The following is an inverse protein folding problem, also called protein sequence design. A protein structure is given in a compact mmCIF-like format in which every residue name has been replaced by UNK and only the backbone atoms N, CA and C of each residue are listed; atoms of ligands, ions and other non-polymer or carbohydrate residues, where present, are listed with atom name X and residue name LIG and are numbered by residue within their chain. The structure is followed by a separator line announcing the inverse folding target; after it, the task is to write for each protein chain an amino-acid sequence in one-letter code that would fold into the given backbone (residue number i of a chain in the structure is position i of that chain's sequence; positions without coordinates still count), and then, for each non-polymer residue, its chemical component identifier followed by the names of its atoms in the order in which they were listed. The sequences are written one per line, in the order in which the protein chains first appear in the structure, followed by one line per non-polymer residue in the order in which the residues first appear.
data_IF_451570622534
#
_entry.id   IF_451570622534
#
_cell.length_a   1.000
_cell.length_b   1.000
_cell.length_c   1.000
_cell.angle_alpha   90.00
_cell.angle_beta   90.00
_cell.angle_gamma   90.00
#
_symmetry.space_group_name_H-M   'P 1'
#
loop_
_entity.id
_entity.type
_entity.pdbx_description
1 polymer ?
#
# COMPACT_ATOMS: atom_id res chain seq x y z
N UNK A 1 16.79 10.18 12.33
CA UNK A 1 16.84 9.16 11.13
C UNK A 1 15.28 9.94 10.67
N UNK A 2 15.00 10.36 9.54
CA UNK A 2 14.43 11.21 9.13
C UNK A 2 12.83 9.96 8.70
N UNK A 3 12.02 9.62 8.60
CA UNK A 3 10.70 8.58 8.59
C UNK A 3 9.79 9.33 7.53
N UNK A 4 10.03 10.13 6.68
CA UNK A 4 9.54 10.80 5.50
C UNK A 4 10.03 10.36 4.20
N UNK A 5 8.82 10.18 3.42
CA UNK A 5 9.37 9.46 2.21
C UNK A 5 9.62 10.77 1.69
N UNK A 6 10.53 10.26 0.53
CA UNK A 6 11.08 11.14 -0.36
C UNK A 6 10.32 11.07 -1.59
N UNK A 7 10.56 12.43 -2.27
CA UNK A 7 9.25 12.56 -3.75
C UNK A 7 10.05 11.39 -4.62
N UNK A 8 11.18 10.95 -4.84
CA UNK A 8 11.15 9.85 -5.35
C UNK A 8 10.70 8.15 -5.35
N UNK A 9 10.73 8.21 -3.56
CA UNK A 9 10.00 7.01 -3.39
C UNK A 9 8.52 6.89 -3.19
N UNK A 10 7.92 7.89 -3.24
CA UNK A 10 6.21 8.48 -3.34
C UNK A 10 6.07 8.28 -4.67
N UNK A 11 6.77 8.77 -5.93
CA UNK A 11 6.59 8.42 -7.14
C UNK A 11 7.12 6.83 -7.39
N UNK A 12 7.29 5.87 -7.10
CA UNK A 12 7.98 5.19 -7.63
C UNK A 12 7.04 4.09 -6.74
N UNK A 13 6.18 4.47 -5.49
CA UNK A 13 5.10 3.63 -4.73
C UNK A 13 4.13 3.69 -5.78
N UNK A 14 3.96 4.94 -6.30
CA UNK A 14 2.55 5.66 -6.97
C UNK A 14 2.60 4.63 -8.58
N UNK A 15 3.87 4.23 -8.93
CA UNK A 15 3.95 4.20 -10.23
C UNK A 15 3.89 2.29 -10.17
N UNK A 16 4.35 1.68 -9.43
CA UNK A 16 3.71 0.24 -8.94
C UNK A 16 2.17 -0.17 -8.14
N UNK A 17 1.69 1.06 -7.78
CA UNK A 17 0.59 0.95 -7.53
C UNK A 17 -0.11 0.74 -8.32
N UNK A 18 0.04 2.27 -9.74
CA UNK A 18 -0.54 2.16 -11.28
C UNK A 18 -0.49 0.79 -11.90
N UNK A 19 0.46 0.15 -11.70
CA UNK A 19 0.43 -1.25 -12.66
C UNK A 19 -0.41 -2.08 -11.90
N UNK A 20 -0.59 -2.47 -10.78
CA UNK A 20 -1.49 -3.09 -10.30
C UNK A 20 -2.69 -2.96 -9.97
N UNK A 21 -2.95 -1.42 -10.15
CA UNK A 21 -4.64 -0.86 -10.48
C UNK A 21 -5.10 -1.35 -12.26
N UNK A 22 -5.37 -2.67 -12.32
CA UNK A 22 -5.33 -3.17 -13.62
C UNK A 22 -6.83 -2.02 -13.96
N UNK A 23 -8.03 -2.08 -13.09
CA UNK A 23 -8.98 -1.01 -13.85
C UNK A 23 -8.97 0.42 -14.18
N UNK A 24 -7.45 0.50 -13.60
CA UNK A 24 -7.25 2.21 -13.75
C UNK A 24 -8.27 3.40 -12.99
N UNK A 25 -9.11 2.88 -12.08
CA UNK A 25 -9.92 3.13 -11.18
C UNK A 25 -9.55 4.09 -10.10
N UNK A 26 -8.18 3.81 -9.88
CA UNK A 26 -7.47 4.61 -8.54
C UNK A 26 -7.78 4.21 -7.64
N UNK A 27 -8.10 2.69 -7.07
CA UNK A 27 -8.39 1.79 -6.43
C UNK A 27 -7.80 0.47 -6.07
N UNK A 28 -7.07 -0.02 -5.09
CA UNK A 28 -6.44 -1.54 -5.20
C UNK A 28 -7.75 -2.93 -4.24
N UNK A 29 -8.18 -4.08 -4.55
CA UNK A 29 -8.50 -4.86 -3.65
C UNK A 29 -7.46 -5.36 -2.91
N UNK A 30 -7.97 -6.31 -2.18
CA UNK A 30 -6.81 -7.38 -1.56
C UNK A 30 -6.03 -8.30 -2.36
N UNK A 31 -6.36 -8.20 -3.11
CA UNK A 31 -5.21 -9.62 -4.07
C UNK A 31 -3.92 -8.48 -4.62
N UNK A 32 -4.24 -7.13 -5.42
CA UNK A 32 -3.67 -6.72 -5.52
C UNK A 32 -2.77 -5.91 -4.89
N UNK A 33 -3.63 -5.89 -3.43
CA UNK A 33 -2.88 -5.00 -2.81
C UNK A 33 -1.46 -6.08 -1.94
N UNK A 34 -1.58 -6.99 -2.21
CA UNK A 34 -0.75 -8.03 -1.73
C UNK A 34 0.24 -8.41 -2.55
N UNK A 35 0.02 -8.57 -4.16
CA UNK A 35 0.87 -8.24 -4.83
C UNK A 35 2.04 -6.87 -5.31
N UNK A 36 1.11 -5.81 -4.71
CA UNK A 36 1.89 -4.43 -4.38
C UNK A 36 2.86 -4.51 -3.44
N UNK A 37 2.67 -4.84 -1.89
CA UNK A 37 3.89 -5.28 -1.13
C UNK A 37 4.23 -6.29 -1.15
N UNK A 38 4.32 -7.25 -1.95
CA UNK A 38 5.27 -8.20 -2.39
C UNK A 38 6.47 -7.96 -3.65
N UNK A 39 6.07 -6.71 -4.04
CA UNK A 39 6.87 -5.81 -5.06
C UNK A 39 7.53 -4.64 -4.09
N UNK A 40 7.24 -4.83 -2.99
CA UNK A 40 7.61 -3.44 -2.13
C UNK A 40 8.16 -4.06 -1.14
N UNK A 41 7.92 -4.94 -0.48
CA UNK A 41 8.26 -5.25 0.36
C UNK A 41 8.09 -6.86 0.85
N UNK A 42 9.31 -7.36 0.27
CA UNK A 42 8.98 -9.18 -0.17
C UNK A 42 9.02 -9.71 1.61
N UNK A 43 9.53 -8.97 2.07
CA UNK A 43 9.65 -10.00 3.62
C UNK A 43 8.45 -9.23 4.47
N UNK A 44 7.66 -8.66 4.23
CA UNK A 44 6.50 -8.68 4.86
C UNK A 44 5.72 -9.71 5.18
N UNK A 45 5.26 -10.15 6.43
CA UNK A 45 4.06 -11.17 5.98
C UNK A 45 3.06 -11.40 5.65
N UNK A 46 2.48 -11.95 5.06
CA UNK A 46 0.84 -12.28 5.31
C UNK A 46 -0.47 -11.70 5.61
N UNK A 47 0.00 -12.40 7.02
CA UNK A 47 -0.86 -11.82 7.92
C UNK A 47 -0.94 -10.27 8.28
N UNK A 48 0.28 -9.51 8.36
CA UNK A 48 0.48 -8.30 8.81
C UNK A 48 0.02 -7.77 7.33
N UNK A 49 -0.16 -8.13 6.36
CA UNK A 49 -0.29 -7.15 4.87
C UNK A 49 -2.05 -7.40 5.47
N UNK A 50 -2.56 -8.07 5.08
CA UNK A 50 -4.08 -8.49 5.60
C UNK A 50 -4.84 -7.35 6.88
N UNK A 51 -3.62 -7.27 8.10
CA UNK A 51 -4.05 -6.50 9.06
C UNK A 51 -4.02 -5.08 8.41
N UNK A 52 -3.08 -4.69 7.66
CA UNK A 52 -2.64 -3.22 7.06
C UNK A 52 -4.12 -2.91 6.28
N UNK A 53 -4.39 -4.04 5.31
CA UNK A 53 -5.37 -3.65 4.55
C UNK A 53 -6.37 -3.38 4.69
N UNK A 54 -7.44 -4.20 6.29
CA UNK A 54 -8.07 -3.77 7.21
C UNK A 54 -8.21 -2.12 7.85
N UNK A 55 -7.05 -1.94 8.03
CA UNK A 55 -6.43 -0.49 8.70
C UNK A 55 -7.16 0.51 7.76
N UNK A 56 -6.33 0.49 6.54
CA UNK A 56 -6.89 1.29 5.28
C UNK A 56 -8.15 1.30 4.74
N UNK A 57 -8.46 0.51 4.63
CA UNK A 57 -9.97 0.09 4.00
C UNK A 57 -11.03 0.64 5.15
N UNK A 58 -11.22 1.73 5.56
CA UNK A 58 -11.99 2.53 6.87
C UNK A 58 -13.20 2.39 6.55
N UNK A 59 -13.86 2.49 5.13
CA UNK A 59 -15.47 2.32 5.19
C UNK A 59 -15.78 0.98 4.90
N UNK A 60 -14.63 -0.38 4.59
CA UNK A 60 -15.01 -1.42 4.45
C UNK A 60 -15.74 -1.46 3.17
N UNK A 61 -15.28 -0.93 2.10
CA UNK A 61 -15.44 -0.82 0.52
C UNK A 61 -14.84 -2.37 0.09
N UNK A 62 -13.76 -2.72 0.37
CA UNK A 62 -13.07 -3.76 -0.49
C UNK A 62 -11.87 -3.05 -0.86
N UNK A 63 -11.54 -2.08 -0.99
CA UNK A 63 -11.02 -1.34 -2.04
C UNK A 63 -10.23 -0.26 -1.30
N UNK A 64 -9.18 -0.19 -1.36
CA UNK A 64 -8.07 1.09 -0.98
C UNK A 64 -7.76 2.24 -2.20
N UNK A 65 -7.38 3.54 -1.68
CA UNK A 65 -6.66 4.53 -2.71
C UNK A 65 -5.50 4.50 -2.97
N UNK A 66 -4.45 5.10 -3.29
CA UNK A 66 -3.62 5.69 -3.39
C UNK A 66 -3.14 6.61 -1.97
N UNK A 67 -4.21 7.75 -2.00
CA UNK A 67 -3.52 8.42 -0.69
C UNK A 67 -3.87 7.38 0.99
N UNK A 68 -4.97 6.67 1.12
CA UNK A 68 -4.97 5.78 1.74
C UNK A 68 -3.67 4.87 2.09
N UNK A 69 -3.47 4.08 1.30
CA UNK A 69 -2.09 3.63 1.02
C UNK A 69 -1.25 4.56 1.46
N UNK A 70 -0.52 5.67 1.05
CA UNK A 70 0.55 6.29 1.08
C UNK A 70 0.41 6.76 2.59
N UNK A 71 -0.72 7.09 3.24
CA UNK A 71 -0.71 7.55 4.65
C UNK A 71 -0.60 6.35 5.66
N UNK A 72 -0.52 5.05 5.37
CA UNK A 72 -0.95 4.10 6.14
C UNK A 72 0.76 3.61 6.21
N UNK A 73 1.43 3.76 4.95
CA UNK A 73 3.00 3.53 4.43
C UNK A 73 3.62 4.24 5.18
N UNK A 74 3.66 5.62 5.41
CA UNK A 74 4.23 6.70 6.44
C UNK A 74 3.86 6.43 7.28
N UNK A 75 3.30 5.50 8.80
CA UNK A 75 3.48 5.51 9.48
C UNK A 75 4.24 4.10 10.11
N UNK A 76 5.12 3.85 9.35
CA UNK A 76 5.81 3.11 9.56
C UNK A 76 5.79 1.55 10.15
N UNK A 77 4.38 1.37 9.27
CA UNK A 77 4.44 -0.35 9.44
C UNK A 77 5.22 -1.36 9.32
N UNK A 78 5.53 -1.01 8.77
CA UNK A 78 6.73 -2.10 8.07
C UNK A 78 8.47 -2.32 8.62
N UNK A 79 8.64 -1.42 10.06
CA UNK A 79 9.10 -1.57 11.13
C UNK A 79 9.01 -2.48 12.00
N UNK A 80 7.78 -3.20 12.26
CA UNK A 80 7.55 -4.69 13.09
C UNK A 80 8.21 -5.50 12.74
#
# INVERSE_FOLDING_TARGET
VSTQLTEEKIAEIKSDFSFFDKDGNGQIDLPEFIELLTVLSPKTKMSHVEEGFKIIDDNDDGYIDFEEFLAWWQEGWWEY
#
